data_IF_356751488555
#
_entry.id   IF_356751488555
#
_cell.length_a   1.000
_cell.length_b   1.000
_cell.length_c   1.000
_cell.angle_alpha   90.00
_cell.angle_beta   90.00
_cell.angle_gamma   90.00
#
_symmetry.space_group_name_H-M   'P 1'
#
loop_
_entity.id
_entity.type
_entity.pdbx_description
1 polymer ?
#
# COMPACT_ATOMS: atom_id res chain seq x y z
N UNK A 1 -26.21 2.68 32.47
CA UNK A 1 -25.24 2.21 31.85
C UNK A 1 -24.78 0.85 32.39
N UNK A 2 -25.35 -0.45 31.48
CA UNK A 2 -25.31 -1.69 32.32
C UNK A 2 -24.34 -2.51 33.10
N UNK A 3 -23.31 -2.06 32.38
CA UNK A 3 -21.88 -3.23 33.48
C UNK A 3 -21.62 -2.35 34.29
N UNK A 4 -22.21 -1.03 34.85
CA UNK A 4 -21.62 0.21 36.08
C UNK A 4 -22.57 -0.58 37.12
N UNK A 5 -23.94 -1.24 36.90
CA UNK A 5 -24.82 -1.87 37.85
C UNK A 5 -24.84 -3.29 38.36
N UNK A 6 -24.03 -3.22 39.75
CA UNK A 6 -23.51 -4.61 39.94
C UNK A 6 -24.58 -5.66 40.25
N UNK A 7 -25.86 -5.63 40.52
CA UNK A 7 -26.58 -6.59 40.16
C UNK A 7 -26.88 -6.96 38.61
N UNK A 8 -26.75 -6.37 37.67
CA UNK A 8 -27.02 -6.72 36.11
C UNK A 8 -25.58 -7.07 36.28
N UNK A 9 -24.19 -6.53 36.51
CA UNK A 9 -23.56 -7.82 35.89
C UNK A 9 -23.09 -8.73 36.17
N UNK A 10 -23.74 -9.26 37.56
CA UNK A 10 -23.62 -10.39 38.16
C UNK A 10 -24.12 -11.19 37.72
N UNK A 11 -25.66 -10.46 37.33
CA UNK A 11 -26.55 -11.67 36.88
C UNK A 11 -26.05 -12.07 35.57
N UNK A 12 -25.70 -11.10 34.95
CA UNK A 12 -25.73 -11.40 33.43
C UNK A 12 -23.84 -11.79 33.14
N UNK A 13 -23.06 -11.95 34.37
CA UNK A 13 -21.87 -12.38 33.95
C UNK A 13 -20.89 -11.81 33.21
N UNK A 14 -21.14 -10.78 32.99
CA UNK A 14 -20.60 -9.38 32.67
C UNK A 14 -19.29 -9.17 32.50
N UNK A 15 -18.06 -9.72 31.76
CA UNK A 15 -16.75 -9.23 32.37
C UNK A 15 -16.29 -8.23 31.34
N UNK A 16 -15.07 -7.65 31.86
CA UNK A 16 -14.26 -6.85 30.75
C UNK A 16 -12.55 -7.63 30.47
N UNK A 17 -11.70 -8.08 29.69
CA UNK A 17 -10.71 -8.65 29.36
C UNK A 17 -9.70 -7.65 29.81
N UNK A 18 -9.28 -7.44 30.84
CA UNK A 18 -8.43 -6.39 31.25
C UNK A 18 -6.59 -6.66 30.86
N UNK A 19 -6.42 -7.65 30.66
CA UNK A 19 -5.16 -8.52 29.87
C UNK A 19 -4.94 -8.35 28.43
N UNK A 20 -5.82 -7.53 28.40
CA UNK A 20 -5.72 -7.62 26.47
C UNK A 20 -5.62 -9.18 26.00
N UNK A 21 -6.40 -9.74 26.32
CA UNK A 21 -5.75 -11.56 25.85
C UNK A 21 -6.73 -12.15 24.85
N UNK A 22 -8.11 -11.19 24.38
CA UNK A 22 -9.04 -11.29 23.11
C UNK A 22 -8.75 -9.73 22.89
N UNK A 23 -9.44 -8.75 23.12
CA UNK A 23 -9.28 -7.14 22.40
C UNK A 23 -8.05 -6.59 22.92
N UNK A 24 -7.23 -5.75 22.00
CA UNK A 24 -6.42 -4.53 22.43
C UNK A 24 -6.87 -3.37 21.63
N UNK A 25 -7.19 -2.41 22.49
CA UNK A 25 -7.70 -1.49 22.19
C UNK A 25 -6.22 -0.46 21.88
N UNK A 26 -5.85 0.53 21.10
CA UNK A 26 -4.93 1.02 21.21
C UNK A 26 -4.70 2.07 21.37
N UNK A 27 -5.71 3.01 21.75
CA UNK A 27 -5.43 4.51 22.18
C UNK A 27 -5.05 3.99 23.61
N UNK A 28 -3.58 4.96 24.04
CA UNK A 28 -3.63 5.12 24.96
C UNK A 28 -2.46 4.11 25.35
N UNK A 29 -1.94 3.16 24.62
CA UNK A 29 -1.26 2.17 25.18
C UNK A 29 -0.38 1.85 23.45
N UNK A 30 -0.33 2.19 22.94
CA UNK A 30 0.39 1.91 21.56
C UNK A 30 1.97 1.72 21.62
N UNK A 31 2.76 2.23 22.72
CA UNK A 31 4.40 2.07 22.96
C UNK A 31 4.11 0.57 23.80
N UNK A 32 3.06 -0.07 24.00
CA UNK A 32 3.11 -1.59 24.91
C UNK A 32 2.75 -2.62 23.68
N UNK A 33 2.60 -1.89 22.65
CA UNK A 33 1.88 -3.01 21.60
C UNK A 33 2.97 -3.45 20.03
N UNK A 34 3.36 -4.49 20.31
CA UNK A 34 4.93 -4.55 19.07
C UNK A 34 4.19 -5.66 18.31
N UNK A 35 5.16 -5.79 16.86
CA UNK A 35 5.10 -7.08 16.07
C UNK A 35 6.27 -8.20 16.76
N UNK A 36 5.76 -9.39 16.74
CA UNK A 36 6.43 -10.03 17.69
C UNK A 36 6.45 -11.25 15.88
N UNK A 37 7.78 -11.81 15.80
CA UNK A 37 7.33 -12.45 14.47
C UNK A 37 7.83 -13.99 15.22
N UNK A 38 7.06 -14.97 14.78
CA UNK A 38 7.68 -16.66 14.87
C UNK A 38 8.29 -16.94 14.77
N UNK A 39 9.19 -17.81 14.95
CA UNK A 39 10.60 -18.08 14.86
C UNK A 39 10.66 -19.50 13.78
N UNK A 40 9.47 -20.10 14.08
CA UNK A 40 9.22 -21.00 12.53
C UNK A 40 8.77 -20.86 12.04
N UNK A 41 7.82 -19.89 11.37
CA UNK A 41 6.66 -20.35 10.68
C UNK A 41 6.85 -18.21 10.27
N UNK A 42 7.62 -17.28 10.54
CA UNK A 42 8.00 -16.31 10.13
C UNK A 42 7.07 -15.11 9.97
N UNK A 43 5.53 -15.67 10.91
CA UNK A 43 4.32 -14.95 10.84
C UNK A 43 4.52 -13.83 12.17
N UNK A 44 4.03 -12.53 11.55
CA UNK A 44 4.13 -11.30 12.39
C UNK A 44 2.51 -11.82 13.32
N UNK A 45 2.78 -11.35 14.84
CA UNK A 45 1.53 -11.38 15.90
C UNK A 45 1.77 -9.94 15.80
N UNK A 46 0.56 -9.46 16.43
CA UNK A 46 0.50 -8.45 17.57
C UNK A 46 0.96 -8.80 19.12
N UNK A 47 1.92 -8.24 19.56
CA UNK A 47 2.16 -8.52 21.25
C UNK A 47 2.01 -7.70 22.13
N UNK A 48 1.53 -7.81 23.32
CA UNK A 48 0.89 -6.94 24.37
C UNK A 48 2.13 -7.15 25.50
N UNK A 49 3.68 -6.38 25.29
CA UNK A 49 4.86 -6.13 26.56
C UNK A 49 3.90 -6.31 27.63
N UNK A 50 3.36 -4.88 28.39
CA UNK A 50 2.88 -5.06 29.75
C UNK A 50 2.30 -6.17 30.10
N UNK A 51 1.37 -7.22 29.41
CA UNK A 51 0.86 -8.22 29.24
C UNK A 51 1.04 -9.69 29.27
N UNK A 52 1.96 -9.46 28.78
CA UNK A 52 2.67 -10.79 27.93
C UNK A 52 1.59 -11.38 26.98
N UNK A 53 0.85 -10.77 26.57
CA UNK A 53 -0.40 -11.34 25.31
C UNK A 53 -0.72 -11.42 23.94
N UNK A 54 -0.82 -12.40 23.28
CA UNK A 54 -1.59 -11.83 21.91
C UNK A 54 -2.49 -11.99 22.13
N UNK A 55 -3.08 -10.43 21.36
CA UNK A 55 -4.79 -10.19 21.13
C UNK A 55 -5.20 -10.88 19.71
N UNK A 56 -6.44 -11.59 20.26
CA UNK A 56 -7.27 -11.81 18.92
C UNK A 56 -7.62 -10.66 18.24
N UNK A 57 -7.91 -9.57 18.52
CA UNK A 57 -8.34 -8.13 18.28
C UNK A 57 -8.22 -7.21 18.26
N UNK A 58 -7.70 -6.47 17.20
CA UNK A 58 -6.60 -5.49 17.25
C UNK A 58 -8.14 -4.42 17.06
N UNK A 59 -8.19 -3.64 17.83
CA UNK A 59 -9.47 -2.26 17.56
C UNK A 59 -8.52 -0.77 17.84
N UNK A 60 -7.86 0.06 16.84
CA UNK A 60 -7.31 1.29 16.74
C UNK A 60 -8.52 2.38 16.86
N UNK A 61 -8.85 2.52 18.16
CA UNK A 61 -9.59 3.37 19.00
C UNK A 61 -9.28 4.89 19.23
N UNK A 62 -10.21 5.75 18.94
CA UNK A 62 -9.55 6.94 18.56
C UNK A 62 -8.38 7.74 17.86
N UNK A 63 -7.29 8.29 18.10
CA UNK A 63 -6.34 8.67 17.44
C UNK A 63 -4.74 7.68 17.20
N UNK A 64 -5.47 6.50 17.72
CA UNK A 64 -4.18 5.03 17.00
C UNK A 64 -4.59 4.42 15.60
N UNK A 65 -5.48 5.17 15.16
CA UNK A 65 -5.69 4.56 13.11
C UNK A 65 -4.23 4.19 12.54
N UNK A 66 -3.11 5.40 12.78
CA UNK A 66 -2.23 5.47 12.03
C UNK A 66 -1.22 4.08 12.44
N UNK A 67 -1.27 3.76 13.80
CA UNK A 67 -1.11 2.55 14.53
C UNK A 67 -1.26 1.79 14.61
N UNK A 68 -2.66 1.21 13.69
CA UNK A 68 -3.63 -0.11 12.93
C UNK A 68 -2.93 -0.05 11.57
N UNK A 69 -3.18 1.21 11.18
CA UNK A 69 -2.57 0.97 9.44
C UNK A 69 -1.31 0.09 9.55
N UNK A 70 -0.19 0.52 10.58
CA UNK A 70 1.23 0.30 10.30
C UNK A 70 1.15 -1.17 10.47
N UNK A 71 0.43 -1.86 11.84
CA UNK A 71 0.11 -3.38 12.65
C UNK A 71 -0.27 -4.37 11.24
N UNK A 72 -1.33 -3.48 10.51
CA UNK A 72 -1.99 -4.41 9.20
C UNK A 72 -1.03 -4.69 8.32
N UNK A 73 0.05 -3.89 8.19
CA UNK A 73 0.68 -4.36 6.94
C UNK A 73 1.27 -5.86 7.27
N UNK A 74 1.56 -6.37 8.91
CA UNK A 74 1.89 -7.47 9.11
C UNK A 74 0.65 -8.42 9.01
N UNK A 75 0.11 -8.05 9.93
CA UNK A 75 -0.92 -8.98 10.42
C UNK A 75 -2.35 -9.00 9.72
N UNK A 76 -3.34 -9.91 10.08
CA UNK A 76 -2.32 -11.81 9.96
C UNK A 76 -2.25 -12.27 9.11
N UNK A 77 -1.25 -12.62 8.71
CA UNK A 77 -0.61 -13.21 7.44
C UNK A 77 0.21 -12.52 6.25
N UNK A 78 -0.41 -10.88 6.29
CA UNK A 78 -0.40 -9.99 5.10
C UNK A 78 1.40 -9.98 4.95
N UNK A 79 1.99 -10.15 5.50
CA UNK A 79 3.67 -10.08 4.94
C UNK A 79 4.53 -11.17 6.13
N UNK A 80 5.25 -11.80 6.36
CA UNK A 80 6.29 -13.15 6.87
C UNK A 80 7.98 -12.51 6.98
N UNK A 81 8.51 -12.47 7.78
CA UNK A 81 9.73 -12.51 7.53
C UNK A 81 10.57 -13.54 6.80
N UNK A 82 9.73 -14.70 6.50
CA UNK A 82 10.16 -15.87 5.40
C UNK A 82 9.97 -16.13 4.25
N UNK A 83 8.59 -15.43 3.69
CA UNK A 83 8.25 -15.77 2.53
C UNK A 83 7.69 -14.06 2.23
N UNK A 84 7.82 -13.04 2.70
CA UNK A 84 7.70 -11.68 2.46
C UNK A 84 5.85 -11.31 2.26
N UNK A 85 5.97 -10.46 1.54
CA UNK A 85 4.39 -9.80 1.45
C UNK A 85 3.43 -10.63 0.86
N UNK A 86 2.26 -11.55 1.14
CA UNK A 86 1.47 -12.43 1.07
C UNK A 86 0.63 -11.90 -0.27
N UNK A 87 -0.16 -10.26 -0.42
CA UNK A 87 -0.43 -9.77 -1.22
C UNK A 87 0.29 -9.32 -2.38
N UNK A 88 1.10 -8.93 -2.33
CA UNK A 88 2.27 -8.11 -3.25
C UNK A 88 2.31 -8.83 -4.53
N UNK A 89 2.12 -8.43 -5.84
CA UNK A 89 2.39 -9.02 -7.28
C UNK A 89 1.66 -9.74 -7.47
N UNK A 90 0.57 -10.12 -6.85
CA UNK A 90 -0.96 -11.28 -6.99
C UNK A 90 -1.70 -10.01 -7.46
N UNK A 91 -1.45 -8.54 -7.71
CA UNK A 91 -2.37 -7.56 -8.69
C UNK A 91 -1.68 -7.81 -9.88
N UNK A 92 -2.69 -7.94 -11.29
CA UNK A 92 -2.39 -8.08 -12.20
C UNK A 92 -1.81 -6.60 -12.67
N UNK A 93 0.19 -7.44 -13.09
CA UNK A 93 0.90 -6.62 -13.59
C UNK A 93 0.73 -6.13 -14.89
N UNK A 94 0.49 -4.33 -15.08
CA UNK A 94 0.14 -3.95 -16.56
C UNK A 94 1.37 -4.83 -16.99
N UNK A 95 1.42 -5.29 -18.01
CA UNK A 95 2.68 -5.76 -18.87
C UNK A 95 2.44 -4.76 -20.76
N UNK A 96 3.41 -3.81 -20.06
CA UNK A 96 3.66 -2.54 -20.98
C UNK A 96 4.27 -3.32 -22.17
N UNK A 97 4.66 -4.67 -22.51
CA UNK A 97 5.49 -4.83 -23.60
C UNK A 97 4.41 -5.73 -24.69
N UNK A 98 3.68 -5.94 -24.21
CA UNK A 98 2.63 -6.88 -25.05
C UNK A 98 2.19 -5.60 -26.43
N UNK A 99 1.54 -4.82 -25.82
CA UNK A 99 0.97 -3.57 -26.92
C UNK A 99 1.92 -3.37 -27.91
N UNK A 100 3.59 -3.32 -27.90
CA UNK A 100 4.87 -3.09 -28.40
C UNK A 100 4.92 -3.56 -29.75
N UNK A 101 5.38 -4.79 -29.25
CA UNK A 101 6.07 -5.63 -30.09
C UNK A 101 4.97 -6.82 -30.41
N UNK A 102 2.93 -7.11 -30.42
CA UNK A 102 3.13 -7.73 -31.39
C UNK A 102 3.39 -9.46 -30.93
N UNK A 103 4.04 -9.95 -30.33
CA UNK A 103 4.79 -11.16 -30.18
C UNK A 103 3.70 -11.95 -29.20
N UNK A 104 2.83 -12.50 -29.12
CA UNK A 104 1.80 -13.50 -28.12
C UNK A 104 2.30 -14.79 -28.05
N UNK A 105 3.79 -15.24 -28.42
CA UNK A 105 3.28 -16.56 -28.07
C UNK A 105 4.28 -17.33 -27.24
N UNK A 106 4.97 -16.13 -26.28
CA UNK A 106 5.99 -16.77 -25.38
C UNK A 106 5.00 -16.38 -24.01
N UNK A 107 3.43 -16.26 -24.35
CA UNK A 107 2.69 -16.05 -22.82
C UNK A 107 1.33 -17.21 -22.82
N UNK A 108 1.29 -17.65 -23.43
CA UNK A 108 -0.09 -18.61 -24.33
C UNK A 108 -0.33 -19.54 -22.90
N UNK A 109 0.81 -19.97 -21.95
CA UNK A 109 1.44 -20.68 -20.67
C UNK A 109 0.72 -19.83 -19.40
N UNK A 110 0.77 -18.65 -19.34
CA UNK A 110 0.34 -17.93 -18.13
C UNK A 110 -0.98 -17.60 -18.05
N UNK A 111 -1.96 -17.67 -19.36
CA UNK A 111 -3.06 -17.20 -19.93
C UNK A 111 -4.21 -17.99 -18.84
N UNK A 112 -3.88 -19.38 -18.96
CA UNK A 112 -4.74 -20.51 -18.26
C UNK A 112 -5.05 -20.42 -16.67
N UNK A 113 -3.98 -19.55 -15.58
CA UNK A 113 -3.86 -19.33 -14.68
C UNK A 113 -4.61 -17.86 -14.12
N UNK A 114 -5.15 -17.17 -14.80
CA UNK A 114 -5.53 -15.98 -14.50
C UNK A 114 -5.15 -14.90 -14.18
N UNK A 115 -3.14 -14.94 -14.19
CA UNK A 115 -2.86 -13.69 -13.23
C UNK A 115 -2.42 -12.63 -14.15
N UNK A 116 -2.82 -12.38 -15.62
CA UNK A 116 -2.16 -11.33 -16.11
C UNK A 116 -3.05 -11.00 -16.86
N UNK A 117 -3.93 -9.53 -16.53
CA UNK A 117 -4.52 -9.38 -18.00
C UNK A 117 -3.62 -8.60 -18.68
N UNK A 118 -4.02 -8.84 -19.83
CA UNK A 118 -3.17 -8.61 -21.31
C UNK A 118 -3.84 -7.81 -21.87
N UNK A 119 -3.08 -6.35 -21.83
CA UNK A 119 -4.20 -5.23 -22.59
C UNK A 119 -3.19 -5.48 -23.91
N UNK A 120 -4.57 -5.72 -24.55
CA UNK A 120 -3.73 -6.53 -25.99
C UNK A 120 -3.60 -5.06 -27.12
N UNK A 121 -4.13 -4.11 -26.90
CA UNK A 121 -3.99 -2.83 -27.79
C UNK A 121 -3.43 -1.87 -27.32
N UNK A 122 -2.75 -1.30 -27.49
CA UNK A 122 -2.39 0.34 -26.82
C UNK A 122 -3.39 1.61 -26.10
N UNK A 123 -4.60 1.53 -27.67
CA UNK A 123 -5.83 1.98 -27.12
C UNK A 123 -6.42 1.61 -25.94
N UNK A 124 -6.63 0.18 -25.41
CA UNK A 124 -6.99 -0.18 -24.34
C UNK A 124 -6.74 0.40 -22.87
N UNK A 125 -5.28 0.63 -23.20
CA UNK A 125 -4.45 1.30 -21.71
C UNK A 125 -5.39 2.78 -20.97
N UNK A 126 -5.33 2.59 -19.76
CA UNK A 126 -5.97 3.75 -19.20
C UNK A 126 -5.49 5.13 -19.67
N UNK A 127 -6.51 6.05 -19.52
CA UNK A 127 -6.05 7.11 -19.84
C UNK A 127 -5.64 7.68 -18.55
N UNK A 128 -4.19 8.22 -18.46
CA UNK A 128 -3.67 8.60 -16.99
C UNK A 128 -3.50 10.12 -17.30
N UNK A 129 -3.37 10.59 -15.72
CA UNK A 129 -3.17 12.00 -15.67
C UNK A 129 -1.80 11.92 -15.03
N UNK A 130 -0.53 12.32 -15.60
CA UNK A 130 0.37 12.93 -15.55
C UNK A 130 0.80 14.07 -14.61
N UNK A 131 0.81 14.73 -13.78
CA UNK A 131 1.37 16.28 -13.59
C UNK A 131 2.93 16.78 -12.77
N UNK A 132 3.56 17.39 -13.56
CA UNK A 132 5.01 17.68 -12.82
C UNK A 132 4.91 18.61 -12.18
N UNK A 133 5.74 18.96 -11.17
CA UNK A 133 6.05 20.52 -10.15
C UNK A 133 7.20 20.61 -10.29
N UNK A 134 7.85 21.64 -11.07
CA UNK A 134 9.15 22.24 -11.02
C UNK A 134 8.71 24.00 -9.87
N UNK A 135 8.51 23.27 -8.57
CA UNK A 135 7.94 23.95 -7.73
C UNK A 135 9.34 25.01 -7.54
N UNK A 136 10.55 24.62 -7.41
CA UNK A 136 11.62 25.19 -7.03
C UNK A 136 12.90 25.14 -8.04
N UNK A 137 14.12 25.31 -7.23
CA UNK A 137 15.21 25.25 -7.95
C UNK A 137 15.71 23.96 -8.51
N UNK A 138 15.95 23.04 -9.02
CA UNK A 138 16.23 21.48 -9.11
C UNK A 138 17.19 20.85 -10.47
N UNK A 139 18.10 21.19 -10.46
CA UNK A 139 19.52 20.44 -11.33
C UNK A 139 18.67 19.39 -12.31
N UNK A 140 19.00 19.12 -13.65
CA UNK A 140 18.76 18.38 -14.11
C UNK A 140 17.43 17.82 -15.01
N UNK A 141 16.78 19.27 -15.20
CA UNK A 141 15.35 19.65 -15.60
C UNK A 141 15.43 18.88 -16.59
N UNK A 142 16.14 19.04 -17.86
CA UNK A 142 16.10 18.27 -18.61
C UNK A 142 16.01 16.89 -19.25
N UNK A 143 16.95 16.55 -18.52
CA UNK A 143 17.39 14.87 -18.60
C UNK A 143 16.12 14.16 -17.34
N UNK A 144 15.55 14.91 -16.81
CA UNK A 144 13.99 14.28 -15.88
C UNK A 144 13.08 14.22 -17.29
N UNK A 145 12.90 15.36 -17.95
CA UNK A 145 11.77 15.56 -18.74
C UNK A 145 12.25 14.26 -20.53
N UNK A 146 13.48 14.69 -20.68
CA UNK A 146 13.65 12.88 -21.46
C UNK A 146 13.08 11.84 -20.79
N UNK A 147 13.45 11.70 -19.39
CA UNK A 147 13.40 10.25 -18.99
C UNK A 147 12.10 10.25 -19.04
N UNK A 148 11.28 11.46 -18.46
CA UNK A 148 9.63 10.98 -18.56
C UNK A 148 9.28 10.82 -19.82
N UNK A 149 9.96 11.26 -21.25
CA UNK A 149 9.56 11.12 -22.46
C UNK A 149 10.03 9.88 -22.95
N UNK A 150 10.76 9.12 -21.79
CA UNK A 150 11.09 7.29 -22.41
C UNK A 150 10.19 6.73 -21.25
N UNK A 151 9.26 6.89 -20.83
CA UNK A 151 8.21 6.35 -20.00
C UNK A 151 7.43 4.91 -21.05
N UNK A 152 7.81 3.85 -20.87
CA UNK A 152 6.70 2.72 -21.59
C UNK A 152 5.42 2.75 -21.42
N UNK A 153 4.67 3.25 -21.82
CA UNK A 153 3.37 4.23 -21.39
C UNK A 153 2.76 5.10 -23.23
N UNK A 154 1.34 4.34 -23.65
CA UNK A 154 1.31 5.23 -24.94
C UNK A 154 1.17 6.52 -24.79
N UNK A 155 2.09 7.24 -25.49
CA UNK A 155 2.11 8.92 -25.04
C UNK A 155 0.39 9.64 -25.49
N UNK A 156 -0.25 9.12 -25.99
CA UNK A 156 -1.52 9.14 -26.29
C UNK A 156 -2.67 8.90 -25.28
N UNK A 157 -2.04 7.89 -24.19
CA UNK A 157 -3.16 7.47 -23.40
C UNK A 157 -2.62 8.75 -21.92
N UNK A 158 -1.60 9.62 -21.82
CA UNK A 158 -1.21 10.46 -21.00
C UNK A 158 -1.49 12.20 -20.90
N UNK A 159 -2.53 12.38 -20.08
CA UNK A 159 -3.16 13.87 -20.10
C UNK A 159 -1.86 14.83 -19.44
N UNK A 160 -1.13 15.44 -19.87
CA UNK A 160 0.38 16.10 -19.13
C UNK A 160 -0.02 17.17 -18.72
N UNK A 161 0.22 17.96 -17.22
CA UNK A 161 0.05 18.81 -16.88
C UNK A 161 1.47 19.18 -16.55
N UNK A 162 2.50 20.32 -16.88
CA UNK A 162 3.87 20.92 -16.03
C UNK A 162 3.73 22.40 -15.23
N UNK A 163 3.51 22.42 -14.01
CA UNK A 163 3.71 23.14 -13.02
C UNK A 163 5.32 23.94 -13.18
N UNK A 164 5.34 24.76 -13.61
CA UNK A 164 7.01 25.44 -13.26
C UNK A 164 6.67 27.11 -12.89
N UNK A 165 7.61 27.19 -11.20
CA UNK A 165 7.63 28.50 -11.02
C UNK A 165 8.48 28.91 -11.49
N UNK A 166 10.15 28.02 -11.85
CA UNK A 166 11.43 28.57 -11.85
C UNK A 166 11.47 28.97 -13.50
N UNK A 167 11.26 30.83 -13.57
CA UNK A 167 11.75 31.45 -14.67
C UNK A 167 12.85 31.29 -15.63
N UNK A 168 13.74 30.86 -15.25
CA UNK A 168 15.16 30.02 -15.59
C UNK A 168 14.93 29.00 -16.34
N UNK A 169 13.63 28.08 -15.83
CA UNK A 169 13.61 26.41 -16.60
C UNK A 169 12.84 26.70 -17.56
N UNK A 170 12.07 27.96 -18.27
CA UNK A 170 10.90 28.04 -18.69
C UNK A 170 11.25 27.74 -20.31
N UNK A 171 12.10 28.19 -20.72
CA UNK A 171 12.75 28.10 -22.28
C UNK A 171 12.91 26.49 -21.51
N UNK A 172 13.55 26.22 -21.49
CA UNK A 172 13.84 24.24 -21.71
C UNK A 172 12.61 23.42 -21.42
N UNK A 173 11.65 23.78 -20.56
CA UNK A 173 10.55 23.35 -20.30
C UNK A 173 9.43 23.55 -22.01
N UNK A 174 9.62 24.46 -21.91
CA UNK A 174 8.96 24.93 -23.44
C UNK A 174 9.43 24.37 -25.21
N UNK A 175 10.39 24.44 -24.70
CA UNK A 175 11.08 24.05 -25.91
C UNK A 175 11.01 22.22 -26.15
N UNK A 176 11.20 21.55 -24.96
CA UNK A 176 10.61 19.94 -24.72
C UNK A 176 9.07 19.83 -25.12
N UNK A 177 8.09 21.05 -25.08
CA UNK A 177 6.96 20.28 -25.38
C UNK A 177 6.49 20.50 -26.91
N UNK A 178 6.95 21.41 -27.51
CA UNK A 178 6.85 21.51 -28.75
C UNK A 178 8.00 20.97 -30.12
#
# INVERSE_FOLDING_TARGET
>A
MIYLNSKLREQLKIGLDSASRIFQNLNGVTDDVELQFDEDTGAALAYNAAYNTHPAILHGNGPSKSHLNYLANYIPGRWSSVSGCAFCGKKQKLDLSVGIYGDYSKFEKLFDEGIFTCIKDPTDFPLITVSIFIAKPIPFIEEMLEAFAGLDYPKKKIALYIYNSQRFNIKTVFDWFN
#
